data_IF_197268693040
#
_entry.id   IF_197268693040
#
_cell.length_a   1.000
_cell.length_b   1.000
_cell.length_c   1.000
_cell.angle_alpha   90.00
_cell.angle_beta   90.00
_cell.angle_gamma   90.00
#
_symmetry.space_group_name_H-M   'P 1'
#
loop_
_entity.id
_entity.type
_entity.pdbx_description
1 polymer ?
#
# COMPACT_ATOMS: atom_id res chain seq x y z
N UNK A 1 17.06 -2.25 4.33
CA UNK A 1 17.05 -1.06 4.62
C UNK A 1 16.05 -0.81 3.12
N UNK A 2 14.68 -0.56 3.11
CA UNK A 2 14.33 -0.17 1.47
C UNK A 2 14.51 1.85 2.06
N UNK A 3 14.51 2.36 0.85
CA UNK A 3 15.05 3.69 0.74
C UNK A 3 13.42 3.94 -0.36
N UNK A 4 12.80 5.08 0.61
CA UNK A 4 11.83 5.71 0.15
C UNK A 4 12.32 6.94 -0.93
N UNK A 5 12.09 6.81 -2.20
CA UNK A 5 12.12 7.83 -3.54
C UNK A 5 11.40 9.05 -3.57
N UNK A 6 11.64 10.12 -3.75
CA UNK A 6 10.63 11.14 -3.47
C UNK A 6 11.34 12.23 -3.87
N UNK A 7 10.37 13.17 -5.13
CA UNK A 7 10.84 14.11 -5.88
C UNK A 7 11.01 15.05 -4.84
N UNK A 8 11.64 15.33 -4.02
CA UNK A 8 11.50 17.01 -3.42
C UNK A 8 11.81 18.16 -4.03
N UNK A 9 12.33 18.05 -5.32
CA UNK A 9 12.04 19.29 -6.06
C UNK A 9 10.76 19.87 -6.54
N UNK A 10 9.92 19.18 -6.00
CA UNK A 10 8.17 19.34 -6.73
C UNK A 10 7.26 19.67 -5.40
N UNK A 11 7.81 19.12 -4.14
CA UNK A 11 7.53 19.69 -2.92
C UNK A 11 7.17 21.20 -2.51
N UNK A 12 6.18 21.11 -2.71
CA UNK A 12 6.06 22.43 -1.82
C UNK A 12 5.49 22.95 -0.10
N UNK A 13 6.39 23.38 0.51
CA UNK A 13 6.46 23.00 2.12
C UNK A 13 4.71 23.02 2.39
N UNK A 14 3.94 23.45 1.95
CA UNK A 14 3.00 23.88 2.55
C UNK A 14 1.67 23.03 1.69
N UNK A 15 1.98 21.88 1.03
CA UNK A 15 0.78 21.01 0.09
C UNK A 15 0.78 19.98 0.90
N UNK A 16 0.14 19.62 1.30
CA UNK A 16 -0.61 18.21 2.19
C UNK A 16 -0.45 16.80 1.10
N UNK A 17 0.64 16.09 1.42
CA UNK A 17 1.10 14.74 0.96
C UNK A 17 -0.44 14.49 0.82
N UNK A 18 -0.85 13.57 -0.08
CA UNK A 18 -1.48 12.00 -0.17
C UNK A 18 -0.57 10.42 -0.59
N UNK A 19 -0.78 9.97 0.64
CA UNK A 19 0.34 8.59 0.69
C UNK A 19 -0.90 7.68 0.24
N UNK A 20 -0.68 6.73 -0.81
CA UNK A 20 -1.46 5.81 -0.86
C UNK A 20 -0.82 4.29 -0.95
N UNK A 21 -1.03 3.20 0.02
CA UNK A 21 -0.48 2.09 0.06
C UNK A 21 -1.04 0.84 -0.24
N UNK A 22 -0.20 0.09 -0.98
CA UNK A 22 -0.69 -1.21 -1.42
C UNK A 22 0.14 -2.19 -0.34
N UNK A 23 -0.57 -3.08 0.05
CA UNK A 23 0.42 -3.88 1.14
C UNK A 23 -0.17 -5.35 0.40
N UNK A 24 0.84 -6.11 -0.32
CA UNK A 24 0.59 -7.75 -0.65
C UNK A 24 1.97 -8.33 0.11
N UNK A 25 0.37 -9.39 0.93
CA UNK A 25 1.09 -9.98 1.73
C UNK A 25 1.20 -11.69 1.19
N UNK A 26 1.97 -12.48 1.49
CA UNK A 26 1.96 -14.08 1.43
C UNK A 26 1.56 -14.99 2.49
N UNK A 27 1.45 -16.04 2.37
CA UNK A 27 0.56 -16.84 3.18
C UNK A 27 1.55 -17.26 4.45
N UNK A 28 2.54 -16.39 4.71
CA UNK A 28 3.38 -16.73 5.83
C UNK A 28 3.42 -15.43 6.85
N UNK A 29 2.28 -14.29 6.59
CA UNK A 29 2.39 -13.28 6.97
C UNK A 29 0.92 -13.73 7.96
N UNK A 30 1.09 -13.18 9.57
CA UNK A 30 -0.24 -13.54 9.97
C UNK A 30 -0.67 -11.78 10.00
N UNK A 31 -2.16 -11.60 10.16
CA UNK A 31 -3.09 -9.85 10.50
C UNK A 31 -2.01 -9.75 11.42
N UNK A 32 -1.18 -9.72 12.37
CA UNK A 32 -0.94 -9.23 13.60
C UNK A 32 0.05 -8.74 13.17
N UNK A 33 0.85 -9.07 12.02
CA UNK A 33 2.43 -8.42 11.74
C UNK A 33 1.93 -7.26 10.29
N UNK A 34 1.02 -6.84 10.49
CA UNK A 34 0.33 -5.69 9.48
C UNK A 34 0.74 -4.55 10.06
N UNK A 35 0.80 -4.11 10.49
CA UNK A 35 0.98 -3.13 12.04
C UNK A 35 2.49 -3.06 11.71
N UNK A 36 3.30 -3.97 12.14
CA UNK A 36 4.76 -3.85 12.04
C UNK A 36 5.27 -3.60 10.16
N UNK A 37 3.98 -3.51 9.39
CA UNK A 37 5.08 -3.26 8.15
C UNK A 37 4.58 -1.82 8.00
N UNK A 38 3.14 -1.25 8.37
CA UNK A 38 2.93 0.27 8.30
C UNK A 38 3.34 0.93 8.85
N UNK A 39 4.10 0.60 9.99
CA UNK A 39 4.65 1.77 10.99
C UNK A 39 6.65 1.79 10.84
N UNK A 40 6.68 0.50 9.95
CA UNK A 40 8.20 0.79 9.08
C UNK A 40 8.28 1.56 7.92
N UNK A 41 7.20 1.41 7.45
CA UNK A 41 7.13 2.24 6.48
C UNK A 41 7.07 3.86 6.92
N UNK A 42 6.15 3.73 7.63
CA UNK A 42 5.81 5.56 8.07
C UNK A 42 7.29 6.02 8.88
N UNK A 43 7.78 4.87 9.62
CA UNK A 43 9.52 5.49 10.30
C UNK A 43 10.17 5.99 9.00
N UNK A 44 10.17 5.42 8.10
CA UNK A 44 10.82 5.24 7.01
C UNK A 44 10.84 6.58 6.09
N UNK A 45 9.82 6.89 5.98
CA UNK A 45 9.09 8.12 5.11
C UNK A 45 9.46 9.09 5.72
N UNK A 46 9.10 9.36 7.32
CA UNK A 46 9.53 10.26 8.54
C UNK A 46 11.12 10.70 7.94
N UNK A 47 11.79 9.73 8.35
CA UNK A 47 13.43 9.55 8.32
C UNK A 47 13.30 10.32 6.78
N UNK A 48 13.09 10.00 5.42
CA UNK A 48 13.28 10.29 3.90
C UNK A 48 13.00 11.86 4.17
N UNK A 49 11.85 12.17 4.60
CA UNK A 49 11.36 13.74 4.79
C UNK A 49 11.85 14.64 5.48
N UNK A 50 12.35 13.99 6.82
CA UNK A 50 13.40 14.66 7.55
C UNK A 50 14.98 14.91 7.37
N UNK A 51 15.55 14.20 6.67
CA UNK A 51 17.27 13.99 5.83
C UNK A 51 17.19 15.12 4.59
N UNK A 52 16.14 15.32 3.73
CA UNK A 52 15.93 16.09 3.00
C UNK A 52 16.19 17.71 3.12
N UNK A 53 17.13 18.68 2.34
CA UNK A 53 17.60 20.06 2.72
C UNK A 53 16.72 20.72 3.17
N UNK A 54 15.49 20.07 3.22
CA UNK A 54 14.35 21.02 4.19
C UNK A 54 14.22 20.97 5.30
N UNK A 55 15.38 20.25 5.95
CA UNK A 55 15.73 20.71 7.41
C UNK A 55 16.70 21.56 7.89
N UNK A 56 17.24 22.41 6.61
CA UNK A 56 18.77 23.16 6.87
C UNK A 56 18.62 24.54 7.60
N UNK A 57 17.01 24.67 8.06
CA UNK A 57 16.26 25.43 9.11
C UNK A 57 16.50 25.02 10.62
N UNK A 58 17.50 24.99 11.18
CA UNK A 58 18.05 24.21 12.79
C UNK A 58 17.30 24.27 13.73
N UNK A 59 16.44 25.96 13.67
CA UNK A 59 16.00 26.19 14.90
C UNK A 59 14.38 25.67 14.83
N UNK A 60 13.34 24.58 14.46
CA UNK A 60 12.33 24.48 14.44
C UNK A 60 12.47 22.59 14.64
N UNK A 61 12.98 22.57 15.24
CA UNK A 61 12.96 20.86 15.30
C UNK A 61 11.89 20.12 15.68
N UNK A 62 11.10 20.74 16.90
CA UNK A 62 10.03 20.14 17.35
C UNK A 62 8.50 20.10 16.96
N UNK A 63 8.68 21.20 16.49
CA UNK A 63 7.51 21.48 15.55
C UNK A 63 7.19 20.95 14.36
N UNK A 64 8.21 21.33 13.62
CA UNK A 64 8.36 20.73 12.23
C UNK A 64 7.96 19.28 12.23
N UNK A 65 8.78 18.31 13.45
CA UNK A 65 8.56 16.95 13.59
C UNK A 65 7.28 16.40 13.40
N UNK A 66 6.08 17.00 14.74
CA UNK A 66 5.53 16.54 14.67
C UNK A 66 4.42 17.07 13.29
N UNK A 67 4.40 18.47 13.01
CA UNK A 67 3.69 18.43 11.90
C UNK A 67 4.02 17.61 10.47
N UNK A 68 5.45 17.16 10.60
CA UNK A 68 5.55 15.93 9.29
C UNK A 68 5.15 14.99 10.05
N UNK A 69 4.78 14.34 11.26
CA UNK A 69 4.23 13.24 11.56
C UNK A 69 2.14 13.13 11.00
N UNK A 70 1.83 14.52 11.33
CA UNK A 70 0.55 14.37 10.93
C UNK A 70 1.03 14.38 9.21
N UNK A 71 1.76 15.24 8.53
CA UNK A 71 1.61 14.65 6.84
C UNK A 71 1.76 13.53 6.23
N UNK A 72 2.58 12.99 7.57
CA UNK A 72 2.95 11.19 6.80
C UNK A 72 1.81 10.37 6.96
N UNK A 73 0.52 10.71 7.31
CA UNK A 73 -0.46 9.99 7.52
C UNK A 73 -1.05 9.29 5.93
N UNK A 74 -1.54 7.88 6.18
CA UNK A 74 -1.50 6.79 4.83
C UNK A 74 -3.07 7.22 5.52
N UNK A 75 -3.01 7.69 3.56
CA UNK A 75 -4.37 8.26 3.28
C UNK A 75 -5.03 6.52 2.62
N UNK A 76 -4.77 6.14 2.24
CA UNK A 76 -5.31 4.58 1.83
C UNK A 76 -4.32 3.73 2.07
N UNK A 77 -4.86 2.60 2.19
CA UNK A 77 -4.10 1.41 2.49
C UNK A 77 -5.32 0.42 2.19
N UNK A 78 -4.72 -0.11 0.60
CA UNK A 78 -5.36 -1.07 0.10
C UNK A 78 -4.78 -2.98 0.65
N UNK A 79 -5.12 -3.72 0.94
CA UNK A 79 -4.70 -5.06 1.16
C UNK A 79 -5.05 -5.54 -0.14
N UNK A 80 -4.15 -6.62 -0.39
CA UNK A 80 -3.54 -7.62 -1.19
C UNK A 80 -3.13 -8.75 -0.78
N UNK A 81 -4.05 -9.90 -0.42
CA UNK A 81 -3.48 -11.26 -0.58
C UNK A 81 -3.31 -12.14 -1.64
N UNK A 82 -2.35 -12.88 -1.62
CA UNK A 82 -1.58 -13.76 -2.69
C UNK A 82 -2.24 -15.18 -2.47
N UNK A 83 -2.72 -16.18 -2.68
CA UNK A 83 -2.85 -17.35 -2.70
C UNK A 83 -1.51 -17.80 -3.73
N UNK A 84 -1.05 -18.77 -2.68
CA UNK A 84 0.48 -19.06 -3.37
C UNK A 84 1.31 -18.69 -4.09
N UNK A 85 1.15 -17.34 -3.81
CA UNK A 85 2.06 -16.68 -4.94
C UNK A 85 1.85 -16.48 -5.77
N UNK A 86 0.08 -16.72 -6.46
CA UNK A 86 -0.54 -16.35 -7.60
C UNK A 86 -1.46 -15.27 -7.32
N UNK A 87 -1.08 -14.22 -7.79
CA UNK A 87 -2.56 -12.95 -7.56
C UNK A 87 -3.51 -13.02 -8.58
N UNK A 88 -3.32 -14.21 -8.86
CA UNK A 88 -4.55 -14.43 -10.04
C UNK A 88 -5.73 -15.53 -9.58
N UNK A 89 -5.41 -15.79 -8.16
CA UNK A 89 -6.29 -16.83 -7.98
C UNK A 89 -7.44 -15.90 -6.84
N UNK A 90 -8.84 -16.00 -7.04
CA UNK A 90 -9.55 -14.94 -6.43
C UNK A 90 -9.79 -15.66 -5.36
N UNK A 91 -10.18 -14.99 -4.23
CA UNK A 91 -10.18 -15.66 -2.72
C UNK A 91 -11.70 -16.35 -3.41
N UNK A 92 -11.29 -17.68 -2.02
CA UNK A 92 -12.45 -18.50 -2.47
C UNK A 92 -13.58 -18.33 -0.98
N UNK A 93 -13.19 -17.88 0.18
CA UNK A 93 -13.71 -17.31 0.97
C UNK A 93 -13.17 -16.24 2.29
N UNK A 94 -14.10 -15.81 2.76
CA UNK A 94 -14.42 -14.13 3.29
C UNK A 94 -13.79 -14.62 4.77
N UNK A 95 -13.61 -15.53 4.80
CA UNK A 95 -12.81 -15.91 6.13
C UNK A 95 -11.10 -15.80 6.38
N UNK A 96 -10.63 -16.08 5.00
CA UNK A 96 -9.39 -15.73 4.67
C UNK A 96 -8.91 -14.17 4.62
N UNK A 97 -9.76 -13.35 4.09
CA UNK A 97 -9.86 -11.62 4.27
C UNK A 97 -10.48 -11.32 5.42
N UNK A 98 -11.18 -11.86 6.16
CA UNK A 98 -11.71 -11.19 7.29
C UNK A 98 -10.37 -10.83 8.35
N UNK A 99 -9.81 -12.01 8.71
CA UNK A 99 -9.04 -11.57 9.95
C UNK A 99 -8.17 -10.65 9.41
N UNK A 100 -7.64 -10.60 8.59
CA UNK A 100 -6.78 -9.07 7.76
C UNK A 100 -7.02 -8.08 7.74
N UNK A 101 -8.21 -7.90 7.05
CA UNK A 101 -9.26 -7.13 7.04
C UNK A 101 -9.41 -6.26 8.63
N UNK A 102 -10.36 -7.17 9.61
CA UNK A 102 -10.13 -6.11 11.08
C UNK A 102 -8.57 -5.68 11.62
N UNK A 103 -7.75 -6.62 11.35
CA UNK A 103 -6.62 -5.53 11.44
C UNK A 103 -6.12 -4.20 10.93
N UNK A 104 -7.01 -4.15 9.61
CA UNK A 104 -6.85 -2.51 8.54
C UNK A 104 -7.67 -1.77 9.73
N UNK A 105 -8.83 -2.28 10.18
CA UNK A 105 -10.01 -1.49 10.99
C UNK A 105 -9.19 -0.69 12.24
N UNK A 106 -8.37 -1.92 13.31
CA UNK A 106 -7.58 -1.40 14.03
C UNK A 106 -6.33 -0.35 13.97
N UNK A 107 -5.89 -0.50 12.77
CA UNK A 107 -4.90 0.89 11.83
C UNK A 107 -5.36 2.39 11.62
N UNK A 108 -6.89 1.77 11.27
CA UNK A 108 -7.89 3.53 11.32
C UNK A 108 -8.38 3.56 12.61
N UNK A 109 -9.00 2.74 13.86
CA UNK A 109 -9.20 3.45 14.54
C UNK A 109 -7.99 4.08 15.34
N UNK A 110 -6.29 3.15 15.30
CA UNK A 110 -5.22 3.89 15.64
C UNK A 110 -5.12 4.97 15.25
N UNK A 111 -5.59 5.47 14.34
CA UNK A 111 -5.46 7.04 13.46
C UNK A 111 -4.34 6.95 12.76
N UNK A 112 -3.69 5.39 11.93
CA UNK A 112 -2.63 4.98 11.52
C UNK A 112 -2.66 5.53 10.37
N UNK A 113 -3.72 4.97 9.77
CA UNK A 113 -4.64 4.94 8.54
C UNK A 113 -5.66 5.83 8.21
N UNK A 114 -6.41 6.30 7.16
CA UNK A 114 -7.46 7.27 7.02
C UNK A 114 -8.22 6.37 6.40
N UNK A 115 -8.21 5.84 5.37
CA UNK A 115 -9.11 4.64 4.55
C UNK A 115 -8.67 3.51 3.92
N UNK A 116 -9.50 2.70 4.35
CA UNK A 116 -9.10 0.85 3.51
C UNK A 116 -9.67 0.86 2.85
N UNK A 117 -8.93 -0.70 2.29
CA UNK A 117 -9.75 -1.08 0.79
C UNK A 117 -9.08 -2.33 0.52
N UNK A 118 -9.64 -2.85 -0.84
CA UNK A 118 -9.17 -4.66 -1.31
C UNK A 118 -8.69 -4.48 -2.46
N UNK A 119 -7.86 -5.50 -2.75
CA UNK A 119 -7.56 -5.65 -4.18
C UNK A 119 -8.28 -6.83 -4.73
N UNK A 120 -7.78 -7.37 -5.90
CA UNK A 120 -8.70 -8.33 -6.54
C UNK A 120 -9.52 -9.43 -5.81
N UNK A 121 -10.60 -9.17 -5.66
CA UNK A 121 -11.79 -9.10 -4.83
C UNK A 121 -12.58 -8.68 -5.90
N UNK A 122 -12.97 -10.15 -6.87
CA UNK A 122 -13.97 -9.49 -8.02
C UNK A 122 -15.18 -10.05 -7.52
N UNK A 123 -15.33 -11.13 -6.78
CA UNK A 123 -16.88 -11.61 -6.65
C UNK A 123 -17.79 -10.98 -5.64
N UNK A 124 -18.66 -10.05 -6.13
CA UNK A 124 -19.85 -8.77 -5.24
C UNK A 124 -20.06 -10.30 -4.28
N UNK A 125 -20.63 -11.25 -4.42
CA UNK A 125 -20.92 -12.13 -2.93
C UNK A 125 -19.84 -11.92 -2.01
N UNK A 126 -19.04 -11.69 -2.36
CA UNK A 126 -18.17 -11.65 -1.27
C UNK A 126 -17.93 -10.44 -0.86
N UNK A 127 -17.57 -9.30 -1.89
CA UNK A 127 -17.73 -8.25 -1.37
C UNK A 127 -19.20 -7.27 -0.34
N UNK A 128 -20.19 -7.93 -0.54
CA UNK A 128 -21.61 -7.67 -0.16
C UNK A 128 -20.80 -8.30 1.55
N UNK A 129 -20.87 -9.30 1.46
CA UNK A 129 -20.48 -10.24 3.03
C UNK A 129 -19.12 -9.31 3.48
N UNK A 130 -18.67 -8.71 3.02
CA UNK A 130 -16.74 -7.94 3.69
C UNK A 130 -18.06 -6.31 4.20
N UNK A 131 -18.66 -6.03 3.68
CA UNK A 131 -19.42 -4.89 3.95
C UNK A 131 -20.43 -5.30 5.25
N UNK A 132 -21.34 -6.16 5.17
CA UNK A 132 -21.90 -6.53 6.05
C UNK A 132 -20.97 -7.01 7.46
N UNK A 133 -19.92 -7.37 7.49
CA UNK A 133 -18.99 -8.50 8.44
C UNK A 133 -18.04 -7.19 8.85
N UNK A 134 -18.14 -5.94 8.49
CA UNK A 134 -16.56 -5.26 8.84
C UNK A 134 -17.57 -3.83 9.29
N UNK A 135 -16.83 -3.34 10.42
CA UNK A 135 -17.28 -2.16 11.00
C UNK A 135 -17.24 -1.32 10.20
N UNK A 136 -15.58 -0.99 9.43
CA UNK A 136 -15.48 -0.07 8.53
C UNK A 136 -15.61 -0.34 7.12
N UNK A 137 -16.62 -0.44 6.47
CA UNK A 137 -16.22 -1.39 5.02
C UNK A 137 -15.30 -0.58 3.58
N UNK A 138 -15.00 -1.27 2.88
CA UNK A 138 -14.06 -0.97 1.69
C UNK A 138 -14.44 0.50 1.13
N UNK A 139 -13.66 1.57 1.60
CA UNK A 139 -13.68 2.49 0.74
C UNK A 139 -12.98 2.30 -0.90
N UNK A 140 -12.66 1.54 -0.91
CA UNK A 140 -11.93 1.82 -2.15
C UNK A 140 -11.88 0.05 -2.78
N UNK A 141 -12.04 -0.52 -3.80
CA UNK A 141 -11.82 -1.70 -4.87
C UNK A 141 -11.09 -1.74 -5.64
N UNK A 142 -9.71 -1.82 -5.57
CA UNK A 142 -9.05 -2.32 -6.61
C UNK A 142 -8.80 -3.68 -7.25
N UNK A 143 -8.80 -3.52 -8.90
CA UNK A 143 -9.09 -4.70 -10.12
C UNK A 143 -8.21 -4.44 -10.62
N UNK A 144 -7.43 -5.22 -11.19
CA UNK A 144 -6.32 -5.85 -12.26
C UNK A 144 -6.84 -5.13 -13.51
N UNK A 145 -6.68 -4.47 -14.14
CA UNK A 145 -6.79 -4.00 -15.88
C UNK A 145 -6.42 -5.28 -16.90
N UNK A 146 -7.34 -5.60 -16.91
CA UNK A 146 -6.66 -6.57 -18.61
C UNK A 146 -7.66 -5.93 -19.47
N UNK A 147 -6.80 -5.77 -21.03
CA UNK A 147 -7.51 -5.29 -22.39
C UNK A 147 -8.97 -5.87 -22.57
N UNK A 148 -8.61 -7.34 -22.50
CA UNK A 148 -10.35 -7.85 -22.80
C UNK A 148 -11.09 -7.50 -21.94
N UNK A 149 -11.02 -6.82 -20.57
CA UNK A 149 -12.36 -6.92 -20.18
C UNK A 149 -13.37 -5.57 -20.70
N UNK A 150 -12.74 -4.77 -21.76
CA UNK A 150 -13.49 -3.92 -21.91
C UNK A 150 -15.17 -3.95 -22.24
N UNK A 151 -15.73 -5.13 -22.61
CA UNK A 151 -16.95 -5.61 -22.22
C UNK A 151 -17.73 -6.81 -21.42
N UNK A 152 -16.70 -6.95 -20.39
CA UNK A 152 -17.29 -8.00 -19.66
C UNK A 152 -17.88 -7.36 -18.43
N UNK A 153 -19.13 -8.76 -18.15
CA UNK A 153 -20.62 -8.39 -17.22
C UNK A 153 -19.88 -8.12 -16.30
N UNK A 154 -18.73 -8.68 -14.88
CA UNK A 154 -18.33 -8.92 -13.86
C UNK A 154 -17.69 -7.16 -13.70
N UNK A 155 -17.06 -6.64 -14.39
CA UNK A 155 -16.56 -5.15 -14.39
C UNK A 155 -17.71 -4.39 -13.94
N UNK A 156 -18.60 -4.61 -15.00
CA UNK A 156 -20.26 -3.68 -14.99
C UNK A 156 -20.82 -4.14 -13.57
N UNK A 157 -20.86 -5.27 -13.01
CA UNK A 157 -21.22 -5.51 -11.44
C UNK A 157 -20.97 -4.85 -10.65
N UNK A 158 -19.34 -5.08 -10.96
CA UNK A 158 -18.61 -4.31 -9.81
C UNK A 158 -18.61 -2.37 -9.75
N UNK A 159 -18.76 -2.18 -10.99
CA UNK A 159 -18.90 -0.75 -11.37
C UNK A 159 -20.34 -0.34 -10.08
N UNK A 160 -21.05 -1.06 -10.49
CA UNK A 160 -22.66 -1.06 -9.91
C UNK A 160 -22.61 -0.80 -8.63
N UNK A 161 -21.86 -2.06 -8.13
CA UNK A 161 -21.86 -2.20 -6.72
C UNK A 161 -20.82 -1.01 -6.18
N UNK A 162 -19.88 -0.31 -7.00
CA UNK A 162 -19.55 1.05 -6.16
C UNK A 162 -20.35 1.72 -5.90
N UNK A 163 -21.34 1.74 -7.23
CA UNK A 163 -22.12 3.25 -7.31
C UNK A 163 -22.91 3.01 -6.04
N UNK A 164 -23.48 2.01 -5.79
CA UNK A 164 -24.69 1.64 -4.65
C UNK A 164 -23.99 1.41 -3.61
N UNK A 165 -22.60 1.44 -2.96
CA UNK A 165 -22.19 1.46 -1.99
C UNK A 165 -21.00 2.17 -1.19
N UNK A 166 -21.04 3.76 -2.57
CA UNK A 166 -20.17 4.64 -2.40
C UNK A 166 -18.58 4.38 -2.17
N UNK A 167 -18.15 2.97 -3.17
CA UNK A 167 -16.74 2.82 -3.08
C UNK A 167 -16.19 2.91 -4.49
N UNK A 168 -14.72 3.40 -3.97
CA UNK A 168 -14.17 3.95 -5.09
C UNK A 168 -13.27 2.36 -5.93
N UNK A 169 -14.20 2.95 -7.03
CA UNK A 169 -13.52 1.28 -8.10
C UNK A 169 -11.87 2.12 -9.04
N UNK A 170 -10.98 1.64 -8.56
CA UNK A 170 -9.48 1.44 -8.79
C UNK A 170 -9.14 -0.01 -9.71
N UNK A 171 -8.52 0.97 -10.53
CA UNK A 171 -7.56 -0.13 -11.76
C UNK A 171 -6.05 -0.23 -11.49
N UNK A 172 -5.56 -1.57 -11.77
CA UNK A 172 -3.90 -1.72 -11.71
C UNK A 172 -3.73 -2.32 -12.76
N UNK A 173 -2.15 -2.63 -12.62
CA UNK A 173 -1.37 -3.71 -13.79
C UNK A 173 -0.59 -3.67 -13.18
N UNK A 174 -0.39 -4.27 -11.62
CA UNK A 174 0.93 -5.01 -10.77
C UNK A 174 0.87 -6.55 -12.02
N UNK A 175 2.35 -6.57 -11.70
CA UNK A 175 2.67 -7.47 -12.75
C UNK A 175 3.02 -8.22 -11.43
N UNK A 176 2.75 -9.74 -11.58
CA UNK A 176 3.25 -11.21 -10.48
C UNK A 176 3.91 -12.18 -10.83
N UNK A 177 5.48 -12.46 -10.52
CA UNK A 177 5.88 -11.89 -9.15
C UNK A 177 6.45 -10.35 -9.72
N UNK A 178 5.87 -9.59 -8.72
CA UNK A 178 6.67 -8.29 -8.98
C UNK A 178 8.05 -7.86 -9.26
N UNK A 179 8.74 -8.90 -8.49
CA UNK A 179 10.08 -9.13 -8.96
C UNK A 179 10.74 -10.90 -8.69
N UNK A 180 11.52 -10.96 -9.43
CA UNK A 180 12.22 -12.13 -9.37
C UNK A 180 13.04 -12.50 -8.13
N UNK A 181 13.62 -13.78 -7.63
CA UNK A 181 14.46 -13.92 -6.53
C UNK A 181 15.86 -13.12 -6.84
N UNK A 182 15.54 -13.31 -8.34
CA UNK A 182 17.55 -12.79 -8.41
C UNK A 182 17.10 -10.86 -8.69
N UNK A 183 16.26 -10.65 -9.34
CA UNK A 183 15.77 -9.24 -9.17
C UNK A 183 16.01 -8.68 -7.80
N UNK A 184 15.65 -9.15 -6.95
CA UNK A 184 15.30 -8.64 -5.77
C UNK A 184 16.93 -8.95 -4.79
N UNK A 185 17.51 -10.24 -5.15
CA UNK A 185 18.99 -9.97 -4.89
C UNK A 185 20.08 -9.38 -5.20
N UNK A 186 19.91 -9.16 -6.49
CA UNK A 186 20.27 -8.06 -7.57
C UNK A 186 20.01 -6.26 -6.74
N UNK A 187 19.32 -6.23 -6.76
CA UNK A 187 19.39 -4.59 -6.17
C UNK A 187 19.84 -4.72 -4.88
N UNK A 188 19.34 -6.20 -3.84
CA UNK A 188 20.06 -5.62 -2.89
C UNK A 188 21.59 -5.98 -2.15
N UNK A 189 22.05 -6.61 -2.68
CA UNK A 189 23.55 -6.34 -3.20
C UNK A 189 24.24 -5.38 -3.66
N UNK A 190 23.43 -4.22 -4.19
CA UNK A 190 24.29 -3.56 -5.04
C UNK A 190 24.63 -2.35 -3.90
N UNK A 191 24.34 -2.43 -3.06
CA UNK A 191 24.79 -1.17 -1.97
C UNK A 191 25.86 -2.34 -0.65
N UNK A 192 25.79 -3.79 -1.15
CA UNK A 192 26.95 -4.21 -0.89
C UNK A 192 28.21 -4.06 -1.13
N UNK A 193 29.56 -4.35 -0.54
CA UNK A 193 31.08 -4.78 -1.01
C UNK A 193 30.86 -6.40 -1.99
N UNK A 194 31.61 -6.19 -2.76
CA UNK A 194 31.59 -7.54 -2.96
C UNK A 194 32.26 -8.52 -3.02
N UNK A 195 31.17 -9.76 -2.52
CA UNK A 195 30.94 -11.00 -1.90
C UNK A 195 30.24 -10.72 -0.54
N UNK A 196 29.59 -10.09 0.02
CA UNK A 196 28.70 -9.86 0.58
C UNK A 196 27.92 -11.35 0.82
N UNK A 197 28.11 -12.59 1.33
CA UNK A 197 26.99 -13.88 1.30
C UNK A 197 25.32 -13.74 2.09
N UNK A 198 25.65 -12.18 3.34
CA UNK A 198 25.06 -12.40 4.17
C UNK A 198 23.95 -11.66 3.52
N UNK A 199 23.68 -10.77 2.70
CA UNK A 199 22.49 -10.28 1.55
C UNK A 199 21.65 -11.32 0.38
N UNK A 200 21.58 -12.10 0.89
CA UNK A 200 20.72 -13.13 0.47
C UNK A 200 19.58 -13.21 0.67
N UNK A 201 18.14 -12.63 -0.13
CA UNK A 201 16.68 -12.91 -0.05
C UNK A 201 16.11 -14.28 -0.05
N UNK A 202 16.30 -14.73 0.65
CA UNK A 202 15.57 -16.45 0.43
C UNK A 202 13.60 -16.80 0.35
N UNK A 203 13.16 -15.26 1.24
CA UNK A 203 11.71 -15.27 1.23
C UNK A 203 11.34 -13.73 1.09
N UNK A 204 10.37 -13.49 0.44
CA UNK A 204 9.86 -12.30 0.68
C UNK A 204 7.99 -12.68 1.02
N UNK A 205 8.06 -11.98 2.57
CA UNK A 205 6.64 -12.07 3.10
C UNK A 205 5.82 -11.19 2.86
N UNK A 206 5.92 -9.89 2.52
CA UNK A 206 5.21 -8.78 2.57
C UNK A 206 6.24 -7.91 1.50
N UNK A 207 5.06 -7.50 0.69
CA UNK A 207 6.01 -5.88 0.02
C UNK A 207 5.07 -4.89 -0.23
N UNK A 208 5.14 -3.61 0.10
CA UNK A 208 4.52 -2.38 0.24
C UNK A 208 4.61 -1.72 -1.10
N UNK A 209 3.86 -1.78 -1.93
CA UNK A 209 3.88 -0.27 -2.88
C UNK A 209 3.75 0.49 -2.30
N UNK A 210 3.93 1.61 -2.83
CA UNK A 210 3.56 3.56 -2.29
C UNK A 210 3.09 4.28 -3.46
N UNK A 211 2.81 5.05 -3.25
CA UNK A 211 2.24 6.34 -4.07
C UNK A 211 1.97 7.53 -3.38
N UNK A 212 3.38 8.15 -3.60
CA UNK A 212 3.27 9.82 -3.13
C UNK A 212 2.82 10.63 -3.83
N UNK A 213 1.25 11.71 -3.78
CA UNK A 213 0.86 12.61 -4.28
C UNK A 213 1.01 14.19 -3.80
N UNK A 214 0.81 15.14 -4.75
CA UNK A 214 0.47 16.12 -3.81
C UNK A 214 -0.79 16.02 -4.33
N UNK A 215 -1.17 16.86 -2.78
CA UNK A 215 -2.93 16.78 -3.15
C UNK A 215 -3.43 18.27 -3.78
N UNK A 216 -2.69 19.11 -3.73
CA UNK A 216 -3.44 20.01 -4.54
C UNK A 216 -2.89 20.47 -6.02
N UNK A 217 -2.16 19.75 -6.97
CA UNK A 217 -1.60 19.60 -8.10
C UNK A 217 -1.45 17.91 -8.71
N UNK A 218 -2.16 17.43 -7.67
CA UNK A 218 -2.47 16.17 -8.39
C UNK A 218 -0.68 14.82 -9.10
N UNK A 219 0.26 15.93 -8.36
CA UNK A 219 1.76 15.42 -9.16
C UNK A 219 2.18 14.71 -8.25
N UNK A 220 2.27 13.30 -8.86
CA UNK A 220 3.01 12.16 -8.43
C UNK A 220 4.53 12.65 -7.92
N UNK A 221 4.80 12.33 -6.55
CA UNK A 221 6.25 12.96 -5.99
C UNK A 221 7.01 11.34 -5.89
N UNK A 222 6.31 10.30 -5.36
CA UNK A 222 7.16 9.25 -5.33
C UNK A 222 6.12 8.04 -5.30
N UNK A 223 7.01 7.00 -6.32
CA UNK A 223 6.24 5.57 -6.41
C UNK A 223 7.28 4.43 -6.47
N UNK A 224 6.87 3.69 -5.84
CA UNK A 224 7.93 2.10 -5.81
C UNK A 224 7.46 0.94 -4.99
N UNK A 225 8.68 0.30 -4.68
CA UNK A 225 7.98 -1.21 -3.69
C UNK A 225 8.99 -1.19 -2.64
N UNK A 226 8.39 -1.17 -1.42
CA UNK A 226 9.12 -1.14 -0.22
C UNK A 226 9.08 -2.81 0.63
#
# INVERSE_FOLDING_TARGET
NGNIDIDFGRIEPKNPLLISLKLFISKTVTPDDIEKYVNTFQEILIKTLTRSDYANDCSIATTKKQEICQKCKIDMLILSLTKDGNHHQTYSSIDYILPYYKKLEELVDKKLVKNIGVSDVSDISMLEKLQEQTKIPPAAIQVKYVSSMRCDSQILDLIQFGEKHDVLMLRHSDEVPFLTREQLNSNVCKGCEKGCHICRIDNVDAVLKYSITSKWHSVLLGKGYF
#
